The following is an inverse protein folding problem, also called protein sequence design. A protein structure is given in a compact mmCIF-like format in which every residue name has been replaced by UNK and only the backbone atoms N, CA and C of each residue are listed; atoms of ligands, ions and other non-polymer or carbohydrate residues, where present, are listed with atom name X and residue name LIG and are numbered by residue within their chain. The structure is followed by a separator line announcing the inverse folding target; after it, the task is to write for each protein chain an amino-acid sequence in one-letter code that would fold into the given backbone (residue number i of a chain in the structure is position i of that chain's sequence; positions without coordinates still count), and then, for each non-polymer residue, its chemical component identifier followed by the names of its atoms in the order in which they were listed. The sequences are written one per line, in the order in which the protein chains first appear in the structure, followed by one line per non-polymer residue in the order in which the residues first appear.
data_IF_304698361251
#
_entry.id   IF_304698361251
#
_cell.length_a   1.000
_cell.length_b   1.000
_cell.length_c   1.000
_cell.angle_alpha   90.00
_cell.angle_beta   90.00
_cell.angle_gamma   90.00
#
_symmetry.space_group_name_H-M   'P 1'
#
loop_
_entity.id
_entity.type
_entity.pdbx_description
1 polymer ?
#
# COMPACT_ATOMS: atom_id res chain seq x y z
N UNK A 1 15.04 -16.59 -7.65
CA UNK A 1 16.02 -16.60 -6.10
C UNK A 1 14.90 -17.17 -5.39
N UNK A 2 15.53 -17.76 -4.31
CA UNK A 2 14.83 -17.66 -2.59
C UNK A 2 14.85 -16.49 -2.06
N UNK A 3 15.62 -15.92 -1.71
CA UNK A 3 15.93 -14.25 -1.50
C UNK A 3 14.85 -13.13 -2.14
N UNK A 4 14.47 -13.74 -3.38
CA UNK A 4 13.96 -12.27 -3.73
C UNK A 4 12.30 -12.49 -3.71
N UNK A 5 11.84 -14.13 -3.56
CA UNK A 5 10.33 -14.31 -3.23
C UNK A 5 10.35 -14.11 -1.89
N UNK A 6 10.84 -13.75 -0.91
CA UNK A 6 11.37 -13.83 0.73
C UNK A 6 10.65 -12.32 0.60
N UNK A 7 11.55 -11.48 0.17
CA UNK A 7 11.76 -9.75 -0.36
C UNK A 7 10.45 -9.36 -0.72
N UNK A 8 10.48 -9.85 -2.07
CA UNK A 8 8.75 -9.31 -2.78
C UNK A 8 7.33 -9.70 -1.88
N UNK A 9 7.54 -11.00 -1.33
CA UNK A 9 6.24 -11.37 -0.93
C UNK A 9 6.31 -10.28 0.84
N UNK A 10 7.91 -10.28 1.41
CA UNK A 10 7.45 -9.15 2.98
C UNK A 10 7.34 -7.62 2.03
N UNK A 11 8.21 -6.89 1.41
CA UNK A 11 7.15 -6.02 0.46
C UNK A 11 5.69 -6.00 0.00
N UNK A 12 5.05 -6.70 -0.47
CA UNK A 12 4.00 -6.90 -1.03
C UNK A 12 3.30 -7.10 0.69
N UNK A 13 3.25 -7.80 1.19
CA UNK A 13 2.51 -7.62 2.50
C UNK A 13 2.61 -6.67 3.43
N UNK A 14 3.90 -6.16 3.54
CA UNK A 14 3.54 -4.57 4.14
C UNK A 14 2.80 -3.51 3.23
N UNK A 15 3.15 -3.53 1.75
CA UNK A 15 2.17 -2.39 1.27
C UNK A 15 1.08 -2.56 1.19
N UNK A 16 0.52 -3.98 1.50
CA UNK A 16 -1.22 -4.24 1.28
C UNK A 16 -1.39 -4.09 2.57
N UNK A 17 -0.47 -4.11 3.91
CA UNK A 17 -1.53 -3.65 5.12
C UNK A 17 -1.27 -2.13 5.44
N UNK A 18 -0.51 -1.30 4.70
CA UNK A 18 -0.41 -0.08 4.73
C UNK A 18 -1.41 0.81 3.74
N UNK A 19 -1.43 -0.09 2.77
CA UNK A 19 -2.99 0.53 1.51
C UNK A 19 -3.93 0.36 2.65
N UNK A 20 -3.78 -0.87 2.95
CA UNK A 20 -5.32 -1.35 3.67
C UNK A 20 -5.42 -0.50 4.96
N UNK A 21 -4.66 -0.04 5.79
CA UNK A 21 -4.73 0.96 6.76
C UNK A 21 -5.15 2.20 5.81
N UNK A 22 -4.33 2.81 5.30
CA UNK A 22 -5.16 3.89 4.29
C UNK A 22 -6.14 4.32 3.51
N UNK A 23 -6.76 2.87 3.01
CA UNK A 23 -7.94 2.97 2.50
C UNK A 23 -9.08 3.32 3.90
N UNK A 24 -8.73 2.69 4.77
CA UNK A 24 -9.83 2.66 5.97
C UNK A 24 -9.64 4.38 6.34
N UNK A 25 -8.76 4.27 6.59
CA UNK A 25 -8.91 5.75 7.11
C UNK A 25 -9.26 6.92 6.38
N UNK A 26 -8.99 7.05 4.89
CA UNK A 26 -9.63 8.08 3.72
C UNK A 26 -11.19 7.54 3.74
N UNK A 27 -11.84 6.25 3.42
CA UNK A 27 -12.94 5.52 3.46
C UNK A 27 -13.84 6.62 4.77
N UNK A 28 -13.72 5.79 5.61
CA UNK A 28 -14.07 6.55 6.99
C UNK A 28 -14.39 7.64 7.23
N UNK A 29 -13.52 8.58 6.52
CA UNK A 29 -13.39 10.29 6.44
C UNK A 29 -14.66 10.47 5.43
N UNK A 30 -14.25 10.39 4.64
CA UNK A 30 -15.46 10.59 2.95
C UNK A 30 -16.84 9.90 3.10
N UNK A 31 -17.39 8.74 4.22
CA UNK A 31 -18.23 8.41 4.03
C UNK A 31 -19.21 9.21 4.92
N UNK A 32 -17.97 9.45 6.12
CA UNK A 32 -18.89 10.90 7.31
C UNK A 32 -19.29 12.09 5.97
N UNK A 33 -18.63 12.74 5.57
CA UNK A 33 -18.90 13.65 4.73
C UNK A 33 -20.06 13.19 4.21
N UNK A 34 -20.42 12.14 3.05
CA UNK A 34 -21.17 11.86 2.45
C UNK A 34 -22.31 11.59 2.88
N UNK A 35 -22.27 10.85 4.58
CA UNK A 35 -23.81 11.02 5.45
C UNK A 35 -24.36 12.67 5.46
N UNK A 36 -22.84 13.41 6.06
CA UNK A 36 -23.43 14.92 6.01
C UNK A 36 -24.22 15.43 5.20
N UNK A 37 -23.82 14.93 3.85
CA UNK A 37 -24.48 15.80 2.84
C UNK A 37 -25.58 15.37 2.23
N UNK A 38 -25.99 14.20 2.67
CA UNK A 38 -27.38 13.23 2.36
C UNK A 38 -27.97 13.85 3.61
N UNK A 39 -27.92 14.01 4.70
CA UNK A 39 -28.84 14.69 5.68
C UNK A 39 -29.07 15.55 5.53
N UNK A 40 -28.30 17.14 4.78
CA UNK A 40 -28.73 18.16 4.31
C UNK A 40 -29.74 18.31 2.83
N UNK A 41 -29.66 16.87 2.52
CA UNK A 41 -30.86 17.16 1.49
C UNK A 41 -30.61 16.45 -0.09
N UNK A 42 -29.04 16.90 -0.05
CA UNK A 42 -28.53 17.47 -1.50
C UNK A 42 -28.42 16.18 -2.21
N UNK A 43 -27.97 14.81 -1.55
CA UNK A 43 -27.93 13.24 -2.30
C UNK A 43 -28.80 12.65 -1.33
N UNK A 44 -29.46 11.77 -2.39
CA UNK A 44 -30.59 10.33 -2.00
C UNK A 44 -29.36 9.59 -1.71
N UNK A 45 -30.35 9.06 0.02
CA UNK A 45 -29.43 8.21 0.23
C UNK A 45 -29.25 7.17 -0.15
N UNK A 46 -30.19 6.44 -1.06
CA UNK A 46 -30.11 5.40 -2.41
C UNK A 46 -28.86 5.33 -3.08
N UNK A 47 -28.76 6.55 -3.83
CA UNK A 47 -27.35 6.87 -4.59
C UNK A 47 -26.21 6.88 -3.66
N UNK A 48 -26.03 7.11 -2.70
CA UNK A 48 -24.87 7.20 -1.61
C UNK A 48 -23.72 6.36 -1.90
N UNK A 49 -24.39 4.88 -1.43
CA UNK A 49 -23.85 3.66 -2.01
C UNK A 49 -23.00 3.48 -3.10
N UNK A 50 -23.99 3.38 -4.09
CA UNK A 50 -23.53 3.14 -5.86
C UNK A 50 -22.42 4.18 -6.04
N UNK A 51 -22.39 5.55 -4.91
CA UNK A 51 -21.43 6.77 -5.70
C UNK A 51 -20.08 6.47 -5.06
N UNK A 52 -19.96 6.04 -3.65
CA UNK A 52 -19.26 5.33 -3.37
C UNK A 52 -18.21 4.16 -4.05
N UNK A 53 -18.89 3.26 -4.03
CA UNK A 53 -18.56 2.26 -5.12
C UNK A 53 -17.74 2.44 -6.40
N UNK A 54 -18.42 3.49 -7.17
CA UNK A 54 -17.81 4.23 -8.40
C UNK A 54 -16.64 5.01 -8.17
N UNK A 55 -16.60 5.54 -6.92
CA UNK A 55 -15.24 6.39 -6.49
C UNK A 55 -14.16 5.60 -5.88
N UNK A 56 -14.38 4.35 -5.39
CA UNK A 56 -13.06 3.45 -4.99
C UNK A 56 -12.46 3.44 -5.68
N UNK A 57 -12.04 3.06 -7.21
CA UNK A 57 -11.15 2.65 -7.72
C UNK A 57 -10.17 4.22 -7.93
N UNK A 58 -11.04 5.19 -8.18
CA UNK A 58 -10.29 6.70 -8.12
C UNK A 58 -9.31 6.63 -6.53
N UNK A 59 -10.50 6.23 -5.82
CA UNK A 59 -8.97 5.97 -4.40
C UNK A 59 -8.13 5.41 -4.09
N UNK A 60 -7.89 3.97 -4.67
CA UNK A 60 -7.36 3.12 -4.95
C UNK A 60 -5.98 3.29 -5.74
N UNK A 61 -6.41 4.17 -6.98
CA UNK A 61 -4.86 5.06 -7.89
C UNK A 61 -4.40 5.83 -7.20
N UNK A 62 -4.97 6.26 -6.23
CA UNK A 62 -3.98 7.31 -5.07
C UNK A 62 -3.37 6.75 -4.26
N UNK A 63 -4.07 5.72 -3.44
CA UNK A 63 -3.45 4.84 -1.75
C UNK A 63 -2.24 4.11 -2.17
N UNK A 64 -2.40 3.24 -3.36
CA UNK A 64 -1.83 1.80 -3.66
C UNK A 64 -0.27 2.64 -4.15
N UNK A 65 0.05 3.78 -5.19
CA UNK A 65 1.04 3.77 -4.67
C UNK A 65 1.84 4.21 -3.78
N UNK A 66 0.99 5.21 -2.98
CA UNK A 66 1.64 5.46 -1.42
C UNK A 66 1.94 4.45 -0.90
N UNK A 67 0.67 3.17 -0.23
CA UNK A 67 0.73 2.21 0.10
C UNK A 67 1.99 1.36 -0.22
N UNK A 68 2.39 1.43 -1.35
CA UNK A 68 3.62 0.77 -1.87
C UNK A 68 5.09 1.82 -1.67
N UNK A 69 5.28 2.56 -1.73
CA UNK A 69 6.55 3.33 -1.29
C UNK A 69 6.75 2.87 0.32
N UNK A 70 5.43 3.38 1.11
CA UNK A 70 5.62 3.10 2.54
C UNK A 70 5.59 1.81 3.11
N UNK A 71 4.93 0.77 2.66
CA UNK A 71 5.37 -0.65 2.30
C UNK A 71 6.97 -0.88 1.76
N UNK A 72 7.52 -0.56 0.69
CA UNK A 72 8.67 -0.59 0.95
C UNK A 72 9.61 0.14 2.07
N UNK A 73 9.29 0.96 2.14
CA UNK A 73 10.53 2.20 3.49
C UNK A 73 10.42 0.95 4.82
N UNK A 74 9.29 0.37 5.04
CA UNK A 74 9.09 -0.25 6.27
C UNK A 74 9.58 -2.37 6.21
N UNK A 75 9.44 -2.30 5.21
CA UNK A 75 10.21 -3.50 4.90
C UNK A 75 11.66 -3.35 5.20
N UNK A 76 12.31 -2.20 4.06
CA UNK A 76 13.79 -2.29 4.17
C UNK A 76 14.24 -1.86 5.78
N UNK A 77 13.42 -0.94 6.58
CA UNK A 77 13.67 -0.25 7.84
C UNK A 77 13.50 -1.66 8.65
N UNK A 78 13.07 -2.54 8.59
CA UNK A 78 12.97 -3.91 8.97
C UNK A 78 14.42 -4.72 9.00
N UNK A 79 14.61 -4.63 7.45
CA UNK A 79 15.97 -5.94 7.46
C UNK A 79 16.94 -4.72 7.91
N UNK A 80 16.96 -3.39 8.22
CA UNK A 80 18.12 -2.68 8.68
C UNK A 80 18.10 -2.88 9.88
N UNK A 81 16.87 -2.47 10.42
CA UNK A 81 16.75 -2.97 12.47
C UNK A 81 17.20 -4.57 12.26
N UNK A 82 16.68 -5.62 11.71
CA UNK A 82 17.39 -6.80 12.18
C UNK A 82 18.30 -7.28 11.71
N UNK A 83 19.60 -6.12 11.22
CA UNK A 83 20.66 -6.52 10.70
C UNK A 83 21.09 -7.65 9.29
N UNK A 84 19.33 -8.00 9.04
CA UNK A 84 19.15 -8.48 7.83
C UNK A 84 20.34 -8.34 6.88
N UNK A 85 20.37 -6.78 6.64
CA UNK A 85 20.58 -6.31 5.54
C UNK A 85 22.10 -6.24 5.38
N UNK A 86 22.79 -6.48 6.50
CA UNK A 86 24.43 -6.66 6.71
C UNK A 86 24.82 -7.69 6.37
N UNK A 87 23.98 -9.05 6.60
CA UNK A 87 23.85 -10.25 5.69
C UNK A 87 24.22 -10.23 4.78
N UNK A 88 23.10 -9.35 3.91
CA UNK A 88 22.31 -9.51 2.54
C UNK A 88 24.50 -8.68 1.69
N UNK A 89 24.73 -7.33 2.12
CA UNK A 89 25.54 -7.21 1.62
C UNK A 89 26.99 -7.86 2.01
N UNK A 90 26.92 -8.79 3.40
CA UNK A 90 28.31 -9.50 3.41
C UNK A 90 28.52 -10.67 2.33
N UNK A 91 27.05 -10.85 2.10
CA UNK A 91 26.95 -11.81 0.89
C UNK A 91 27.72 -11.69 -0.34
N UNK A 92 27.50 -10.48 -0.48
CA UNK A 92 27.90 -9.98 -1.83
C UNK A 92 27.02 -9.79 -2.72
N UNK A 93 25.57 -9.15 -2.04
CA UNK A 93 24.26 -8.94 -3.04
C UNK A 93 24.27 -7.40 -2.61
N UNK A 94 24.84 -6.53 -3.94
CA UNK A 94 24.67 -5.02 -4.09
C UNK A 94 23.39 -4.45 -4.08
N UNK A 95 23.34 -3.21 -3.81
CA UNK A 95 21.98 -2.37 -3.66
C UNK A 95 21.57 -2.46 -5.16
N UNK A 96 22.25 -2.85 -5.73
CA UNK A 96 21.70 -2.73 -7.63
C UNK A 96 21.06 -3.99 -7.52
N UNK A 97 21.10 -5.26 -7.04
CA UNK A 97 20.58 -6.74 -7.22
C UNK A 97 19.22 -6.36 -6.19
N UNK A 98 19.16 -5.53 -4.81
CA UNK A 98 18.27 -5.74 -3.90
C UNK A 98 17.08 -4.87 -4.48
N UNK A 99 17.75 -3.83 -5.53
CA UNK A 99 16.37 -2.71 -6.37
C UNK A 99 16.02 -3.85 -7.42
N UNK A 100 17.22 -4.24 -8.55
CA UNK A 100 16.26 -5.55 -9.52
C UNK A 100 14.84 -6.65 -8.37
N UNK A 101 15.22 -7.12 -7.17
CA UNK A 101 14.82 -7.61 -6.64
C UNK A 101 13.11 -7.47 -6.18
N UNK A 102 13.24 -5.87 -6.04
CA UNK A 102 11.61 -4.96 -6.10
C UNK A 102 10.76 -5.04 -7.17
N UNK A 103 11.55 -5.09 -8.07
CA UNK A 103 10.59 -4.45 -9.67
C UNK A 103 9.63 -5.88 -9.93
N UNK A 104 9.80 -7.22 -9.46
CA UNK A 104 8.12 -7.84 -9.54
C UNK A 104 7.95 -7.44 -8.61
N UNK A 105 7.28 -6.82 -7.69
CA UNK A 105 6.35 -6.45 -6.31
C UNK A 105 5.94 -4.65 -6.91
N UNK A 106 6.85 -3.68 -8.05
CA UNK A 106 6.20 -2.88 -8.98
C UNK A 106 4.84 -3.23 -9.49
N UNK A 107 5.52 -4.66 -10.46
CA UNK A 107 4.60 -5.30 -11.27
C UNK A 107 3.50 -5.55 -10.98
N UNK A 108 3.14 -5.72 -10.10
CA UNK A 108 2.01 -6.89 -8.96
C UNK A 108 0.79 -5.63 -8.45
N UNK A 109 1.85 -4.11 -8.29
CA UNK A 109 1.11 -3.13 -8.05
C UNK A 109 0.42 -2.06 -9.57
#
# INVERSE_FOLDING_TARGET
MLIQRYLTRDVLVHAGAVTLVLFLVDFSGRFINYLAEAAIGDISPAILFPVMLYKLPSFLELILPLGFFLGILLSFGRLYAESEMIIFRASGIGSGQLAMTILPAIVAV
#
